data_IF_292891180641
#
_entry.id   IF_292891180641
#
_cell.length_a   1.000
_cell.length_b   1.000
_cell.length_c   1.000
_cell.angle_alpha   90.00
_cell.angle_beta   90.00
_cell.angle_gamma   90.00
#
_symmetry.space_group_name_H-M   'P 1'
#
loop_
_entity.id
_entity.type
_entity.pdbx_description
1 polymer ?
#
# COMPACT_ATOMS: atom_id res chain seq x y z
N UNK A 1 46.54 73.61 0.99
CA UNK A 1 46.71 72.32 1.28
C UNK A 1 45.35 71.50 1.11
N UNK A 2 44.75 70.88 0.33
CA UNK A 2 43.81 69.97 0.37
C UNK A 2 43.98 68.59 0.18
N UNK A 3 44.38 68.05 1.55
CA UNK A 3 44.16 66.22 1.94
C UNK A 3 43.07 65.47 2.33
N UNK A 4 41.68 65.56 1.51
CA UNK A 4 41.01 65.64 2.04
C UNK A 4 39.25 64.57 1.28
N UNK A 5 40.11 64.04 0.24
CA UNK A 5 38.90 63.21 -0.91
C UNK A 5 39.73 61.72 -0.81
N UNK A 6 40.76 61.13 -0.32
CA UNK A 6 40.90 59.68 -0.62
C UNK A 6 40.13 58.69 0.34
N UNK A 7 40.21 59.07 1.88
CA UNK A 7 39.07 58.45 2.60
C UNK A 7 38.18 58.06 1.94
N UNK A 8 37.49 59.06 2.29
CA UNK A 8 35.69 59.06 1.22
C UNK A 8 35.60 58.60 -0.17
N UNK A 9 36.50 58.39 -0.89
CA UNK A 9 36.27 57.94 -1.81
C UNK A 9 36.66 55.99 -1.84
N UNK A 10 37.55 55.86 -0.71
CA UNK A 10 37.61 54.40 -0.72
C UNK A 10 36.86 53.81 0.26
N UNK A 11 35.81 54.70 0.92
CA UNK A 11 34.71 54.22 2.03
C UNK A 11 33.31 54.09 0.62
N UNK A 12 33.37 55.00 0.22
CA UNK A 12 32.40 55.00 -1.09
C UNK A 12 32.45 53.58 -1.99
N UNK A 13 33.92 53.49 -2.33
CA UNK A 13 33.87 52.13 -3.47
C UNK A 13 34.44 50.94 -2.51
N UNK A 14 33.92 50.81 -1.13
CA UNK A 14 34.27 49.64 -0.26
C UNK A 14 32.48 49.17 -0.18
N UNK A 15 31.80 50.65 0.00
CA UNK A 15 30.16 50.57 0.29
C UNK A 15 29.76 50.09 -1.01
N UNK A 16 30.38 49.94 -2.83
CA UNK A 16 29.86 50.09 -3.54
C UNK A 16 29.98 48.72 -4.27
N UNK A 17 31.20 48.15 -3.51
CA UNK A 17 31.66 46.44 -4.04
C UNK A 17 30.98 45.92 -3.05
N UNK A 18 30.42 46.24 -1.70
CA UNK A 18 29.65 45.48 -1.14
C UNK A 18 28.30 44.80 -1.59
N UNK A 19 27.82 45.99 -1.60
CA UNK A 19 26.74 46.30 -2.63
C UNK A 19 26.61 45.29 -3.76
N UNK A 20 27.94 45.58 -4.67
CA UNK A 20 27.60 44.37 -5.74
C UNK A 20 27.79 43.20 -5.45
N UNK A 21 28.40 42.94 -4.23
CA UNK A 21 28.90 41.48 -3.79
C UNK A 21 27.37 40.69 -3.34
N UNK A 22 26.73 41.80 -2.70
CA UNK A 22 25.75 40.81 -2.13
C UNK A 22 24.29 40.84 -3.25
N UNK A 23 24.75 41.86 -4.26
CA UNK A 23 23.54 41.72 -5.30
C UNK A 23 24.08 40.14 -6.33
N UNK A 24 25.31 39.96 -6.59
CA UNK A 24 26.07 38.86 -7.09
C UNK A 24 25.54 37.39 -6.06
N UNK A 25 25.84 37.50 -4.37
CA UNK A 25 25.34 36.39 -4.04
C UNK A 25 23.78 36.35 -3.88
N UNK A 26 22.84 37.19 -4.02
CA UNK A 26 20.84 36.90 -4.07
C UNK A 26 20.52 36.65 -5.45
N UNK A 27 21.43 36.98 -6.69
CA UNK A 27 21.61 36.33 -7.91
C UNK A 27 21.63 34.72 -7.82
N UNK A 28 22.96 34.17 -7.35
CA UNK A 28 23.48 33.34 -7.41
C UNK A 28 22.70 32.30 -6.07
N UNK A 29 22.01 32.79 -5.39
CA UNK A 29 21.46 31.90 -4.42
C UNK A 29 19.84 31.53 -4.79
N UNK A 30 19.39 32.44 -5.86
CA UNK A 30 17.98 32.13 -6.69
C UNK A 30 18.54 31.34 -7.51
N UNK A 31 19.85 30.86 -7.81
CA UNK A 31 19.67 30.14 -8.80
C UNK A 31 19.41 30.34 -10.16
N UNK A 32 20.39 31.53 -10.36
CA UNK A 32 20.11 31.82 -12.31
C UNK A 32 21.55 31.22 -12.32
N UNK A 33 21.13 29.85 -13.03
CA UNK A 33 22.02 29.11 -13.67
C UNK A 33 22.58 29.31 -15.39
N UNK A 34 23.33 30.68 -15.23
CA UNK A 34 23.88 30.72 -16.97
C UNK A 34 24.90 28.87 -17.12
N UNK A 35 23.70 28.86 -18.48
CA UNK A 35 24.43 27.14 -18.73
C UNK A 35 23.42 26.34 -19.14
N UNK A 36 22.34 26.45 -18.31
CA UNK A 36 21.84 25.29 -18.97
C UNK A 36 20.07 25.22 -19.69
N UNK A 37 20.24 24.99 -20.89
CA UNK A 37 19.26 25.37 -21.71
C UNK A 37 18.15 24.10 -21.16
N UNK A 38 16.99 24.81 -20.74
CA UNK A 38 15.76 23.90 -19.84
C UNK A 38 14.90 24.22 -21.54
N UNK A 39 14.08 22.82 -20.99
CA UNK A 39 13.05 22.26 -21.57
C UNK A 39 11.66 22.30 -21.18
N UNK A 40 10.51 22.90 -20.98
CA UNK A 40 9.20 22.81 -20.45
C UNK A 40 8.43 21.74 -21.03
N UNK A 41 8.15 21.55 -19.93
CA UNK A 41 6.92 20.46 -20.00
C UNK A 41 5.68 20.55 -19.24
N UNK A 42 4.69 19.65 -19.42
CA UNK A 42 2.76 19.53 -19.01
C UNK A 42 2.89 18.33 -18.70
N UNK A 43 2.41 18.31 -17.65
CA UNK A 43 1.83 16.38 -17.16
C UNK A 43 1.08 17.17 -16.04
N UNK A 44 -0.31 16.05 -16.16
CA UNK A 44 -1.64 16.35 -15.83
C UNK A 44 -1.61 14.81 -14.96
N UNK A 45 -2.16 14.86 -13.52
CA UNK A 45 -2.33 14.18 -12.77
C UNK A 45 -4.25 14.04 -12.09
N UNK A 46 -4.37 13.14 -11.68
CA UNK A 46 -6.16 13.13 -11.46
C UNK A 46 -5.96 13.78 -9.91
N UNK A 47 -4.88 13.50 -8.99
CA UNK A 47 -4.80 14.39 -7.67
C UNK A 47 -2.92 13.69 -7.54
N UNK A 48 -2.90 15.16 -6.77
CA UNK A 48 -1.13 15.17 -6.54
C UNK A 48 -1.52 15.79 -4.88
N UNK A 49 -0.66 15.37 -3.82
CA UNK A 49 -0.38 16.42 -2.51
C UNK A 49 0.82 16.65 -2.36
N UNK A 50 0.90 17.48 -1.07
CA UNK A 50 2.21 18.19 -0.72
C UNK A 50 3.28 18.46 -2.04
N UNK A 51 2.87 18.75 -2.72
CA UNK A 51 3.86 19.46 -3.87
C UNK A 51 3.95 20.27 -3.94
N UNK A 52 4.84 21.31 -4.35
CA UNK A 52 4.57 22.78 -4.49
C UNK A 52 5.70 23.51 -5.82
N UNK A 53 5.71 24.72 -6.33
CA UNK A 53 6.02 25.42 -6.70
C UNK A 53 7.68 25.35 -6.37
N UNK A 54 9.18 25.41 -7.21
CA UNK A 54 10.07 25.42 -7.01
C UNK A 54 10.54 23.73 -6.49
N UNK A 55 9.58 22.97 -6.05
CA UNK A 55 9.95 21.52 -5.83
C UNK A 55 10.80 20.96 -7.05
N UNK A 56 11.96 20.08 -6.66
CA UNK A 56 12.66 19.45 -7.41
C UNK A 56 11.94 18.59 -8.42
N UNK A 57 12.54 18.55 -9.54
CA UNK A 57 12.28 17.28 -10.56
C UNK A 57 13.52 16.59 -10.68
N UNK A 58 13.35 15.31 -10.66
CA UNK A 58 14.23 14.28 -10.75
C UNK A 58 14.54 13.42 -11.81
N UNK A 59 15.40 12.89 -12.27
CA UNK A 59 15.58 12.57 -13.67
C UNK A 59 16.03 11.12 -13.26
N UNK A 60 15.95 9.54 -12.87
CA UNK A 60 16.54 8.58 -12.51
C UNK A 60 17.17 8.97 -11.11
N UNK A 61 16.26 10.03 -10.32
CA UNK A 61 17.27 9.97 -9.22
C UNK A 61 18.17 11.07 -8.95
N UNK A 62 18.24 11.58 -10.26
CA UNK A 62 19.05 12.65 -9.96
C UNK A 62 18.60 14.22 -10.77
N UNK A 63 18.60 15.16 -9.79
CA UNK A 63 18.22 16.33 -10.01
C UNK A 63 18.30 17.37 -11.34
N UNK A 64 17.17 17.46 -12.46
CA UNK A 64 18.03 17.61 -13.34
C UNK A 64 16.65 18.33 -13.80
N UNK A 65 16.17 19.39 -12.87
CA UNK A 65 14.68 20.37 -12.88
C UNK A 65 14.46 20.99 -12.09
N UNK A 66 12.85 21.69 -11.96
CA UNK A 66 12.26 22.04 -10.85
C UNK A 66 10.57 22.13 -11.53
N UNK A 67 10.04 22.45 -10.91
CA UNK A 67 8.35 22.57 -11.17
C UNK A 67 8.08 24.32 -11.07
N UNK A 68 7.40 24.41 -12.32
CA UNK A 68 7.53 25.86 -12.38
C UNK A 68 6.43 26.59 -11.97
N UNK A 69 5.19 25.82 -12.17
CA UNK A 69 3.53 26.11 -11.86
C UNK A 69 3.06 24.95 -11.66
N UNK A 70 2.08 24.95 -10.56
CA UNK A 70 0.88 23.86 -10.54
C UNK A 70 -0.62 24.89 -10.74
N UNK A 71 -1.28 23.92 -11.53
CA UNK A 71 -2.66 24.74 -12.26
C UNK A 71 -3.61 23.65 -11.59
N UNK A 72 -4.80 24.18 -11.38
CA UNK A 72 -6.03 23.39 -11.11
C UNK A 72 -6.93 23.09 -12.32
N UNK A 73 -7.33 22.12 -13.30
CA UNK A 73 -7.54 22.33 -14.72
C UNK A 73 -8.73 21.53 -14.41
N UNK A 74 -10.62 22.03 -13.98
CA UNK A 74 -11.15 21.07 -14.05
C UNK A 74 -10.90 20.08 -12.70
N UNK A 75 -10.96 18.91 -12.54
CA UNK A 75 -11.19 17.80 -11.95
C UNK A 75 -9.28 17.13 -12.32
N UNK A 76 -8.28 17.92 -12.29
CA UNK A 76 -7.11 17.43 -12.92
C UNK A 76 -6.25 19.13 -12.14
N UNK A 77 -5.65 18.01 -11.95
CA UNK A 77 -3.88 18.86 -11.58
C UNK A 77 -2.96 19.29 -12.84
N UNK A 78 -2.75 20.34 -13.54
CA UNK A 78 -1.69 20.32 -14.76
C UNK A 78 -0.65 20.89 -14.09
N UNK A 79 0.69 20.30 -14.00
CA UNK A 79 1.89 20.95 -13.39
C UNK A 79 3.01 21.33 -14.39
N UNK A 80 3.17 21.95 -14.76
CA UNK A 80 4.29 22.95 -15.55
C UNK A 80 5.51 22.39 -15.17
N UNK A 81 6.81 22.17 -15.50
CA UNK A 81 7.74 21.93 -15.18
C UNK A 81 9.20 21.88 -16.17
N UNK A 82 10.28 22.26 -15.89
CA UNK A 82 11.43 22.35 -16.64
C UNK A 82 12.84 21.55 -16.43
N UNK A 83 13.23 20.63 -17.02
CA UNK A 83 14.59 19.37 -17.27
C UNK A 83 15.36 20.07 -18.34
N UNK A 84 16.33 19.61 -18.02
CA UNK A 84 17.79 19.57 -18.94
C UNK A 84 16.92 19.48 -20.07
N UNK A 85 17.89 20.21 -21.68
CA UNK A 85 17.39 19.87 -22.64
C UNK A 85 17.58 18.67 -23.51
N UNK A 86 18.96 18.12 -22.86
CA UNK A 86 19.28 16.95 -23.36
C UNK A 86 18.52 15.52 -22.81
N UNK A 87 17.41 15.69 -21.94
CA UNK A 87 16.61 15.10 -21.35
C UNK A 87 15.37 14.37 -22.26
N UNK A 88 15.71 13.79 -23.22
CA UNK A 88 14.34 13.23 -24.00
C UNK A 88 13.85 12.23 -23.66
N UNK A 89 12.51 12.71 -23.21
CA UNK A 89 11.29 11.51 -22.64
C UNK A 89 10.46 10.71 -24.07
N UNK A 90 10.62 9.37 -23.81
CA UNK A 90 10.22 8.40 -24.58
C UNK A 90 9.03 8.21 -24.26
N UNK A 91 8.29 7.17 -25.26
CA UNK A 91 6.48 7.12 -25.42
C UNK A 91 6.57 5.89 -24.35
N UNK A 92 7.15 5.33 -23.69
CA UNK A 92 6.91 4.79 -22.50
C UNK A 92 7.39 5.76 -21.05
N UNK A 93 7.68 6.42 -20.92
CA UNK A 93 7.86 7.50 -19.78
C UNK A 93 7.41 6.89 -18.33
N UNK A 94 7.58 7.35 -17.42
CA UNK A 94 6.82 7.13 -16.18
C UNK A 94 7.41 8.17 -15.15
N UNK A 95 6.19 9.27 -15.14
CA UNK A 95 5.96 9.99 -13.67
C UNK A 95 5.31 10.59 -12.78
N UNK A 96 5.68 10.38 -11.48
CA UNK A 96 5.10 10.38 -10.57
C UNK A 96 5.91 11.21 -9.50
N UNK A 97 4.95 11.44 -7.97
CA UNK A 97 5.13 12.32 -7.19
C UNK A 97 5.29 11.61 -5.77
N UNK A 98 6.67 11.58 -5.28
CA UNK A 98 7.14 10.87 -4.62
C UNK A 98 7.63 11.95 -2.97
N UNK A 99 8.24 10.94 -1.91
CA UNK A 99 8.58 11.88 -0.73
C UNK A 99 9.77 11.81 -0.47
N UNK A 100 11.00 12.38 -0.96
CA UNK A 100 12.26 11.97 -0.33
C UNK A 100 12.67 11.67 0.70
N UNK A 101 13.94 10.90 0.63
CA UNK A 101 14.20 9.90 1.74
C UNK A 101 14.38 10.47 3.52
N UNK A 102 14.75 12.33 3.48
CA UNK A 102 15.27 12.88 4.34
C UNK A 102 14.26 14.13 5.69
N UNK A 103 13.63 14.52 4.31
CA UNK A 103 12.95 15.96 4.64
C UNK A 103 11.91 16.10 4.70
N UNK A 104 10.98 15.40 4.71
CA UNK A 104 9.51 15.05 4.49
C UNK A 104 8.88 16.01 3.02
N UNK A 105 9.86 16.60 2.66
CA UNK A 105 9.79 17.59 0.84
C UNK A 105 9.41 16.18 -0.19
N UNK A 106 8.17 16.89 -1.39
CA UNK A 106 7.85 15.86 -2.42
C UNK A 106 8.82 16.41 -3.72
N UNK A 107 9.26 14.91 -4.52
CA UNK A 107 9.83 15.21 -5.54
C UNK A 107 8.93 15.15 -7.35
N UNK A 108 8.94 15.31 -7.83
CA UNK A 108 8.61 14.95 -9.54
C UNK A 108 9.44 14.13 -10.25
N UNK A 109 9.48 12.69 -9.56
CA UNK A 109 10.39 11.65 -10.26
C UNK A 109 9.63 11.32 -11.72
N UNK A 110 11.03 11.19 -12.65
CA UNK A 110 10.59 11.27 -14.12
C UNK A 110 11.48 9.97 -14.42
N UNK A 111 11.08 8.72 -15.23
CA UNK A 111 12.17 7.81 -15.66
C UNK A 111 11.62 7.86 -17.13
N UNK A 112 12.75 8.19 -17.86
CA UNK A 112 12.68 8.64 -19.25
C UNK A 112 11.89 7.70 -20.39
N UNK A 113 11.95 6.57 -20.04
CA UNK A 113 11.64 5.44 -20.81
C UNK A 113 12.79 4.48 -21.59
N UNK A 114 12.28 3.56 -22.18
CA UNK A 114 13.29 2.96 -23.02
C UNK A 114 13.37 2.91 -24.18
N UNK A 115 12.09 3.28 -24.64
CA UNK A 115 11.86 2.98 -25.94
C UNK A 115 12.23 3.84 -27.39
N UNK A 116 12.36 3.06 -28.24
CA UNK A 116 12.78 4.05 -29.34
C UNK A 116 12.30 4.95 -30.35
N UNK A 117 10.97 5.32 -29.71
CA UNK A 117 10.28 6.52 -30.33
C UNK A 117 10.14 7.69 -29.05
N UNK A 118 10.60 8.96 -29.34
CA UNK A 118 10.62 10.29 -28.72
C UNK A 118 8.96 10.46 -28.18
N UNK A 119 9.00 11.15 -27.38
CA UNK A 119 7.59 12.05 -27.00
C UNK A 119 7.17 13.22 -27.51
N UNK A 120 6.47 13.66 -28.08
CA UNK A 120 6.49 15.04 -28.32
C UNK A 120 6.62 15.98 -27.27
N UNK A 121 7.17 17.26 -27.30
CA UNK A 121 7.31 17.78 -25.93
C UNK A 121 5.88 18.95 -25.58
N UNK A 122 5.51 19.23 -27.23
CA UNK A 122 4.33 19.58 -27.14
C UNK A 122 2.61 18.78 -26.74
N UNK A 123 3.26 17.66 -26.82
CA UNK A 123 2.20 16.93 -25.87
C UNK A 123 1.92 17.30 -24.78
N UNK A 124 0.84 16.52 -24.02
CA UNK A 124 1.16 16.93 -22.13
C UNK A 124 0.89 15.58 -22.10
N UNK A 125 2.26 15.77 -21.17
CA UNK A 125 2.67 14.05 -20.57
C UNK A 125 1.35 13.84 -19.08
N UNK A 126 1.20 12.51 -18.90
CA UNK A 126 -0.07 11.91 -17.94
C UNK A 126 1.18 11.29 -16.63
N UNK A 127 0.83 11.72 -15.39
CA UNK A 127 1.32 11.29 -14.50
C UNK A 127 0.62 10.34 -14.05
N UNK A 128 1.42 9.33 -13.40
CA UNK A 128 0.76 8.01 -12.62
C UNK A 128 1.35 8.98 -11.12
N UNK A 129 -0.23 9.31 -10.48
CA UNK A 129 -0.16 10.04 -9.39
C UNK A 129 0.87 8.11 -7.93
N UNK A 130 1.86 8.15 -8.03
CA UNK A 130 2.93 7.71 -7.80
C UNK A 130 1.81 6.68 -6.36
N UNK A 131 2.39 4.96 -6.64
CA UNK A 131 2.09 4.85 -5.40
C UNK A 131 2.07 5.18 -4.01
N UNK A 132 1.18 6.26 -3.69
CA UNK A 132 2.00 7.24 -1.92
C UNK A 132 1.74 6.25 -0.99
N UNK A 133 3.24 5.62 -0.67
CA UNK A 133 2.92 4.49 0.30
C UNK A 133 2.12 4.60 1.44
N UNK A 134 1.70 6.18 1.84
CA UNK A 134 0.43 5.86 2.55
C UNK A 134 -0.81 5.55 2.61
N UNK A 135 -1.05 5.71 0.98
CA UNK A 135 -2.59 4.56 0.16
C UNK A 135 -2.48 3.61 -0.07
N UNK A 136 -1.30 2.82 -0.14
CA UNK A 136 -0.95 1.46 0.02
C UNK A 136 -0.88 1.38 1.71
N UNK A 137 -0.44 1.82 2.75
CA UNK A 137 -0.18 1.79 3.90
C UNK A 137 -1.88 1.87 4.59
N UNK A 138 -2.97 2.35 3.74
CA UNK A 138 -3.94 2.50 4.19
C UNK A 138 -4.68 1.20 3.46
N UNK A 139 -5.00 1.10 1.95
CA UNK A 139 -5.23 -0.17 1.75
C UNK A 139 -4.71 -1.63 2.39
N UNK A 140 -3.93 -1.53 2.93
CA UNK A 140 -2.90 -2.52 3.86
C UNK A 140 -3.94 -3.08 5.28
N UNK A 141 -4.23 -1.43 5.24
CA UNK A 141 -5.04 -1.53 7.01
C UNK A 141 -6.45 -1.46 6.88
N UNK A 142 -6.96 -1.40 5.93
CA UNK A 142 -8.49 -1.65 5.49
C UNK A 142 -8.40 -3.54 5.21
N UNK A 143 -7.51 -3.99 4.46
CA UNK A 143 -7.66 -5.68 4.16
C UNK A 143 -7.28 -6.18 5.34
N UNK A 144 -6.25 -5.91 6.24
CA UNK A 144 -6.43 -6.09 7.50
C UNK A 144 -7.44 -6.46 8.46
N UNK A 145 -8.19 -5.05 8.90
CA UNK A 145 -8.98 -4.78 9.33
C UNK A 145 -10.16 -5.84 9.20
N UNK A 146 -10.37 -5.78 7.43
CA UNK A 146 -11.80 -6.48 7.60
C UNK A 146 -11.28 -8.52 7.56
N UNK A 147 -10.26 -8.67 7.43
CA UNK A 147 -9.51 -9.88 8.11
C UNK A 147 -9.83 -10.19 9.16
N UNK A 148 -9.60 -9.23 10.15
CA UNK A 148 -9.55 -8.92 11.62
C UNK A 148 -11.33 -9.60 11.77
N UNK A 149 -11.93 -8.61 11.71
CA UNK A 149 -13.41 -8.39 11.63
C UNK A 149 -13.95 -10.16 11.29
N UNK A 150 -14.17 -10.91 10.28
CA UNK A 150 -14.15 -12.00 9.69
C UNK A 150 -13.91 -12.99 10.45
N UNK A 151 -12.27 -13.15 10.75
CA UNK A 151 -12.05 -14.21 11.37
C UNK A 151 -12.60 -14.27 13.07
N UNK A 152 -13.05 -13.08 13.81
CA UNK A 152 -13.68 -13.02 14.79
C UNK A 152 -14.94 -13.54 15.05
N UNK A 153 -15.73 -13.25 13.91
CA UNK A 153 -17.26 -13.76 13.56
C UNK A 153 -17.30 -15.20 13.36
N UNK A 154 -16.05 -15.83 12.54
CA UNK A 154 -15.65 -17.16 12.31
C UNK A 154 -14.94 -17.61 13.97
N UNK A 155 -14.54 -17.66 14.41
CA UNK A 155 -14.32 -18.21 16.04
C UNK A 155 -15.01 -17.80 16.74
N UNK A 156 -16.09 -16.89 16.83
CA UNK A 156 -17.29 -16.81 17.47
C UNK A 156 -18.23 -18.57 16.87
N UNK A 157 -18.15 -18.60 15.47
CA UNK A 157 -19.31 -19.72 14.99
C UNK A 157 -18.47 -21.09 15.70
N UNK A 158 -17.46 -21.18 15.41
CA UNK A 158 -16.41 -22.10 16.02
C UNK A 158 -16.93 -22.71 17.90
N UNK A 159 -16.97 -21.51 18.34
CA UNK A 159 -16.55 -21.37 19.81
C UNK A 159 -18.07 -22.56 20.29
N UNK A 160 -19.09 -21.48 19.67
CA UNK A 160 -20.68 -21.78 19.72
C UNK A 160 -20.41 -23.44 19.04
N UNK A 161 -20.19 -23.62 18.55
CA UNK A 161 -19.97 -25.48 17.80
C UNK A 161 -19.66 -26.24 18.92
N UNK A 162 -18.11 -26.04 19.33
CA UNK A 162 -17.46 -26.36 20.19
C UNK A 162 -18.45 -27.09 21.55
N UNK A 163 -19.05 -25.56 21.92
CA UNK A 163 -19.67 -25.78 22.93
C UNK A 163 -21.24 -26.49 22.75
N UNK A 164 -21.76 -26.67 21.92
CA UNK A 164 -22.72 -27.95 21.68
C UNK A 164 -22.31 -29.16 21.55
N UNK A 165 -20.98 -29.35 21.41
CA UNK A 165 -20.60 -30.83 20.98
C UNK A 165 -20.61 -31.18 22.32
N UNK A 166 -19.79 -30.33 23.15
CA UNK A 166 -19.24 -30.95 24.91
C UNK A 166 -20.72 -31.41 25.62
N UNK A 167 -21.61 -30.33 24.99
CA UNK A 167 -23.00 -30.87 25.84
C UNK A 167 -23.80 -31.40 24.89
N UNK A 168 -23.28 -32.51 24.14
CA UNK A 168 -24.29 -33.44 23.90
C UNK A 168 -24.16 -34.48 24.52
N UNK A 169 -23.72 -34.82 25.59
CA UNK A 169 -23.79 -35.95 26.06
C UNK A 169 -24.76 -35.82 27.63
N UNK A 170 -25.09 -34.40 28.21
CA UNK A 170 -26.34 -34.35 28.55
C UNK A 170 -27.38 -33.85 28.31
N UNK A 171 -27.47 -33.77 26.62
CA UNK A 171 -28.55 -33.19 26.22
C UNK A 171 -29.00 -33.86 25.01
N UNK A 172 -28.83 -35.49 24.45
CA UNK A 172 -29.52 -36.24 23.52
C UNK A 172 -30.50 -36.21 24.42
N UNK A 173 -31.50 -35.86 23.65
CA UNK A 173 -33.38 -35.85 24.06
C UNK A 173 -33.63 -34.28 23.64
N UNK A 174 -33.33 -32.91 23.86
CA UNK A 174 -34.11 -32.01 24.16
C UNK A 174 -34.33 -31.64 22.18
N UNK A 175 -35.11 -31.26 21.88
CA UNK A 175 -35.73 -30.55 20.62
C UNK A 175 -35.02 -29.53 20.31
N UNK A 176 -34.33 -28.47 21.43
CA UNK A 176 -33.82 -27.28 21.46
C UNK A 176 -32.29 -28.22 20.61
N UNK A 177 -32.27 -28.70 21.00
CA UNK A 177 -30.70 -29.62 20.34
C UNK A 177 -30.37 -29.18 19.21
N UNK A 178 -31.37 -29.75 18.39
CA UNK A 178 -31.73 -30.65 17.05
C UNK A 178 -31.61 -28.56 16.56
N UNK A 179 -32.32 -28.07 16.97
CA UNK A 179 -32.61 -26.32 16.42
C UNK A 179 -30.95 -25.50 16.21
N UNK A 180 -30.76 -25.69 17.39
CA UNK A 180 -29.36 -24.96 17.67
C UNK A 180 -27.92 -25.72 16.80
N UNK A 181 -28.03 -26.84 16.42
CA UNK A 181 -27.06 -27.51 15.49
C UNK A 181 -27.10 -27.19 14.01
N UNK A 182 -28.75 -27.03 14.15
CA UNK A 182 -28.94 -26.50 12.60
C UNK A 182 -28.31 -24.71 12.53
N UNK A 183 -28.73 -24.13 13.31
CA UNK A 183 -28.59 -23.01 13.36
C UNK A 183 -26.57 -22.73 13.20
N UNK A 184 -26.25 -23.34 14.40
CA UNK A 184 -24.97 -23.12 14.15
C UNK A 184 -24.38 -23.16 13.19
N UNK A 185 -24.24 -24.64 12.73
CA UNK A 185 -24.15 -24.92 11.09
C UNK A 185 -24.42 -24.23 9.89
N UNK A 186 -25.59 -23.60 9.99
CA UNK A 186 -25.93 -22.27 9.17
C UNK A 186 -24.82 -20.77 8.81
N UNK A 187 -24.74 -20.71 9.97
CA UNK A 187 -23.95 -19.40 10.39
C UNK A 187 -22.35 -20.22 10.26
N UNK A 188 -22.16 -21.27 10.60
CA UNK A 188 -20.89 -21.69 9.82
C UNK A 188 -20.86 -21.18 8.17
N UNK A 189 -21.50 -22.06 7.63
CA UNK A 189 -21.28 -22.24 6.08
C UNK A 189 -21.22 -20.96 5.71
N UNK A 190 -22.39 -19.68 6.03
CA UNK A 190 -22.12 -18.28 5.32
C UNK A 190 -20.96 -17.67 6.11
N UNK A 191 -20.83 -17.60 7.68
CA UNK A 191 -19.44 -17.30 7.97
C UNK A 191 -18.28 -17.60 6.86
N UNK A 192 -18.31 -19.10 6.93
CA UNK A 192 -16.90 -19.59 5.39
C UNK A 192 -16.87 -19.31 4.28
N UNK A 193 -17.97 -18.65 3.61
CA UNK A 193 -18.33 -18.46 2.42
C UNK A 193 -17.63 -16.73 2.38
N UNK A 194 -18.52 -16.18 3.45
CA UNK A 194 -17.53 -14.35 3.88
C UNK A 194 -16.07 -14.60 4.07
N UNK A 195 -15.71 -15.16 4.39
CA UNK A 195 -14.20 -15.89 4.75
C UNK A 195 -13.44 -15.64 3.53
N UNK A 196 -13.89 -16.75 3.02
CA UNK A 196 -13.19 -17.28 1.81
C UNK A 196 -13.04 -16.17 0.51
N UNK A 197 -14.47 -15.63 0.24
CA UNK A 197 -14.51 -14.45 -0.31
C UNK A 197 -13.37 -13.15 -0.54
N UNK A 198 -13.95 -12.76 1.30
CA UNK A 198 -12.54 -11.87 1.36
C UNK A 198 -11.17 -12.36 1.56
N UNK A 199 -10.83 -13.82 2.27
CA UNK A 199 -9.32 -14.11 1.63
C UNK A 199 -8.69 -13.89 0.27
N UNK A 200 -9.78 -14.35 -0.24
CA UNK A 200 -9.67 -14.15 -2.14
C UNK A 200 -9.50 -12.75 -2.34
N UNK A 201 -10.19 -11.59 -1.83
CA UNK A 201 -9.52 -10.21 -2.17
C UNK A 201 -9.02 -9.71 -1.39
N UNK A 202 -8.39 -10.11 -0.05
CA UNK A 202 -6.72 -10.01 0.20
C UNK A 202 -5.94 -10.40 -0.12
N UNK A 203 -5.82 -11.22 -0.73
CA UNK A 203 -5.01 -11.76 -1.65
C UNK A 203 -4.73 -11.24 -2.80
N UNK A 204 -5.36 -11.10 -3.56
CA UNK A 204 -5.65 -9.95 -4.83
C UNK A 204 -5.43 -8.70 -4.25
N UNK A 205 -5.36 -7.89 -3.42
CA UNK A 205 -5.28 -6.77 -2.83
C UNK A 205 -3.37 -7.08 -2.50
N UNK A 206 -2.97 -7.54 -1.49
CA UNK A 206 -1.89 -7.44 -1.38
C UNK A 206 -0.87 -8.32 -2.82
N UNK A 207 -1.19 -8.71 -3.50
CA UNK A 207 -0.62 -8.84 -4.57
C UNK A 207 -0.17 -8.04 -5.62
N UNK A 208 -1.57 -6.70 -5.73
CA UNK A 208 -1.36 -5.64 -6.21
C UNK A 208 -0.51 -4.79 -5.20
N UNK A 209 -0.18 -4.87 -4.13
CA UNK A 209 0.71 -4.02 -3.16
C UNK A 209 1.78 -4.67 -3.64
N UNK A 210 2.08 -6.08 -3.53
CA UNK A 210 3.69 -6.33 -3.70
C UNK A 210 3.77 -6.14 -5.21
N UNK A 211 3.17 -6.38 -6.37
CA UNK A 211 3.68 -5.93 -7.45
C UNK A 211 3.92 -4.31 -7.65
N UNK A 212 2.84 -3.64 -6.78
CA UNK A 212 3.37 -2.03 -6.76
C UNK A 212 4.32 -1.81 -6.18
N UNK A 213 5.23 -2.33 -5.17
CA UNK A 213 6.30 -2.04 -4.63
C UNK A 213 7.64 -2.28 -4.97
N UNK A 214 7.27 -3.81 -6.13
CA UNK A 214 8.51 -4.42 -6.77
C UNK A 214 8.87 -3.68 -8.06
N UNK A 215 7.53 -3.14 -8.38
CA UNK A 215 8.13 -1.53 -9.63
C UNK A 215 8.35 -0.80 -9.30
N UNK A 216 8.46 -0.07 -7.51
CA UNK A 216 8.48 0.64 -7.07
C UNK A 216 10.33 1.15 -6.64
N UNK A 217 11.32 0.80 -7.46
CA UNK A 217 12.70 0.13 -7.19
C UNK A 217 13.33 1.23 -6.97
N UNK A 218 12.95 2.51 -7.05
CA UNK A 218 14.01 3.69 -7.10
C UNK A 218 14.48 3.86 -6.04
N UNK A 219 14.31 4.08 -4.71
CA UNK A 219 14.60 4.91 -3.82
C UNK A 219 14.59 4.69 -2.05
N UNK A 220 14.52 2.59 -1.92
CA UNK A 220 14.49 2.91 -0.49
C UNK A 220 14.56 1.36 -0.02
N UNK A 221 16.11 1.23 -0.29
CA UNK A 221 16.32 -0.55 -0.42
C UNK A 221 16.20 -0.65 1.30
N UNK A 222 16.19 -0.60 2.40
CA UNK A 222 15.76 -0.86 3.59
C UNK A 222 14.45 -1.12 3.84
N UNK A 223 12.98 -0.49 3.54
CA UNK A 223 12.22 0.33 3.40
C UNK A 223 11.22 -0.61 2.97
N UNK A 224 11.67 -1.04 1.45
CA UNK A 224 11.12 -1.72 0.51
C UNK A 224 11.57 -3.21 1.21
N UNK A 225 12.88 -4.09 1.60
CA UNK A 225 13.08 -5.03 1.97
C UNK A 225 12.50 -5.46 3.12
N UNK A 226 12.14 -5.14 3.91
CA UNK A 226 12.06 -5.29 5.29
C UNK A 226 10.89 -5.13 5.45
N UNK A 227 9.54 -4.44 4.66
CA UNK A 227 7.87 -4.91 4.38
C UNK A 227 8.02 -5.27 3.42
N UNK A 228 8.56 -5.67 2.43
CA UNK A 228 8.44 -6.43 1.66
C UNK A 228 8.53 -7.95 1.59
N UNK A 229 9.30 -8.38 2.86
CA UNK A 229 9.80 -9.39 3.68
C UNK A 229 8.66 -9.82 4.57
N UNK A 230 8.06 -9.12 5.46
CA UNK A 230 6.98 -9.11 5.96
C UNK A 230 5.45 -9.29 5.41
N UNK A 231 5.12 -8.54 3.94
CA UNK A 231 4.01 -8.97 3.19
C UNK A 231 4.27 -10.13 2.86
N UNK A 232 5.41 -10.44 2.15
CA UNK A 232 5.40 -12.09 2.12
C UNK A 232 5.63 -13.20 2.50
N UNK A 233 5.48 -12.77 4.06
CA UNK A 233 5.13 -13.95 5.24
C UNK A 233 3.89 -13.66 5.18
N UNK A 234 2.74 -12.55 5.43
CA UNK A 234 1.54 -12.02 5.76
C UNK A 234 0.52 -12.60 4.50
N UNK A 235 1.39 -12.82 3.40
CA UNK A 235 1.15 -13.70 1.95
C UNK A 235 0.57 -14.94 2.11
N UNK A 236 1.96 -15.73 2.48
CA UNK A 236 2.25 -16.99 3.10
C UNK A 236 0.88 -17.44 4.00
N UNK A 237 1.17 -16.94 5.27
CA UNK A 237 -0.12 -16.84 6.60
C UNK A 237 -1.63 -17.34 5.56
N UNK A 238 -1.88 -15.68 4.87
CA UNK A 238 -3.27 -15.76 4.24
C UNK A 238 -3.19 -16.97 3.11
N UNK A 239 -2.56 -17.29 2.40
CA UNK A 239 -2.56 -18.40 1.66
C UNK A 239 -2.90 -20.07 2.59
N UNK A 240 -2.14 -20.07 3.44
CA UNK A 240 -2.31 -21.18 4.62
C UNK A 240 -3.68 -20.82 4.86
N UNK A 241 -3.93 -20.35 5.80
CA UNK A 241 -5.74 -19.83 6.48
C UNK A 241 -6.81 -19.98 5.54
N UNK A 242 -6.24 -19.48 3.79
CA UNK A 242 -7.68 -19.72 2.78
C UNK A 242 -7.75 -21.68 2.52
N UNK A 243 -6.26 -22.13 2.58
CA UNK A 243 -6.17 -23.95 2.63
C UNK A 243 -7.07 -24.39 4.13
N UNK A 244 -6.51 -23.76 5.03
CA UNK A 244 -7.20 -24.22 6.61
C UNK A 244 -9.23 -24.65 6.36
N UNK A 245 -9.45 -22.80 6.03
CA UNK A 245 -10.60 -22.73 5.90
C UNK A 245 -11.11 -23.93 4.96
N UNK A 246 -10.87 -23.91 3.39
CA UNK A 246 -11.24 -24.86 2.42
C UNK A 246 -11.60 -26.02 3.01
N UNK A 247 -10.28 -26.35 3.96
CA UNK A 247 -10.82 -27.70 4.62
C UNK A 247 -11.79 -27.70 5.64
N UNK A 248 -12.28 -26.82 6.09
CA UNK A 248 -13.34 -27.04 7.41
C UNK A 248 -14.56 -26.65 6.69
N UNK A 249 -14.54 -25.81 5.21
CA UNK A 249 -15.71 -25.49 4.75
C UNK A 249 -16.12 -27.30 4.28
N UNK A 250 -15.17 -28.00 3.90
CA UNK A 250 -15.33 -29.23 3.25
C UNK A 250 -15.75 -30.62 4.27
N UNK A 251 -15.15 -30.19 5.60
CA UNK A 251 -15.28 -30.54 6.75
C UNK A 251 -17.04 -30.46 7.00
N UNK A 252 -17.53 -29.63 7.25
CA UNK A 252 -18.97 -28.98 7.23
C UNK A 252 -20.08 -29.05 6.50
N UNK A 253 -19.50 -29.22 4.56
CA UNK A 253 -19.92 -29.99 3.96
C UNK A 253 -20.60 -31.23 4.06
N UNK A 254 -19.66 -32.26 4.36
CA UNK A 254 -19.90 -33.64 5.10
C UNK A 254 -20.89 -33.51 5.94
N UNK A 255 -20.86 -32.59 6.90
CA UNK A 255 -21.79 -32.78 8.30
C UNK A 255 -23.26 -32.30 7.63
N UNK A 256 -23.22 -31.24 6.99
CA UNK A 256 -24.86 -30.57 6.19
C UNK A 256 -25.15 -31.78 5.27
N UNK A 257 -24.59 -32.78 4.87
CA UNK A 257 -24.96 -33.59 3.94
C UNK A 257 -25.72 -34.49 4.29
N UNK A 258 -24.99 -35.38 5.30
CA UNK A 258 -24.87 -36.45 6.64
C UNK A 258 -26.70 -35.83 7.38
N UNK A 259 -26.33 -34.31 7.71
CA UNK A 259 -27.87 -33.71 8.01
C UNK A 259 -29.02 -33.55 7.30
N UNK A 260 -29.02 -33.80 6.15
CA UNK A 260 -29.81 -33.71 5.05
C UNK A 260 -30.71 -35.21 4.72
N UNK A 261 -29.44 -36.33 4.80
CA UNK A 261 -29.99 -37.36 4.53
C UNK A 261 -30.74 -37.60 6.03
N UNK A 262 -32.16 -38.00 5.92
CA UNK A 262 -32.91 -38.80 7.17
C UNK A 262 -32.87 -39.63 7.68
N UNK A 263 -31.39 -40.45 7.13
CA UNK A 263 -31.35 -41.54 8.27
C UNK A 263 -30.42 -41.06 9.38
N UNK A 264 -30.66 -42.94 9.68
CA UNK A 264 -29.49 -43.17 10.77
C UNK A 264 -28.37 -42.71 11.31
N UNK A 265 -27.35 -42.39 9.88
CA UNK A 265 -26.22 -41.70 9.82
C UNK A 265 -25.54 -40.68 11.13
N UNK A 266 -26.46 -39.81 11.38
CA UNK A 266 -26.25 -38.40 12.34
C UNK A 266 -25.23 -39.21 13.46
N UNK A 267 -25.92 -40.49 13.86
CA UNK A 267 -25.55 -40.64 15.54
C UNK A 267 -24.52 -41.44 15.11
N UNK A 268 -23.97 -41.81 14.20
CA UNK A 268 -22.58 -42.86 13.74
C UNK A 268 -21.93 -41.77 13.38
N UNK A 269 -21.91 -40.52 12.79
CA UNK A 269 -20.65 -39.23 12.43
C UNK A 269 -20.44 -38.67 13.90
N UNK A 270 -21.69 -38.37 14.20
CA UNK A 270 -21.81 -37.34 16.06
C UNK A 270 -20.26 -38.34 16.67
N UNK A 271 -20.60 -39.37 16.54
CA UNK A 271 -19.59 -40.16 17.65
C UNK A 271 -17.92 -41.05 16.76
N UNK A 272 -17.86 -40.25 15.58
CA UNK A 272 -16.47 -40.48 15.06
C UNK A 272 -15.38 -39.51 15.45
N UNK A 273 -14.76 -40.34 16.31
CA UNK A 273 -13.87 -39.23 16.72
C UNK A 273 -12.23 -38.88 16.07
N UNK A 274 -12.27 -39.78 15.03
CA UNK A 274 -11.61 -39.22 13.76
C UNK A 274 -11.68 -37.37 13.26
N UNK A 275 -12.90 -37.87 12.95
CA UNK A 275 -13.65 -36.93 11.89
C UNK A 275 -13.59 -35.21 12.87
N UNK A 276 -13.90 -35.41 14.11
CA UNK A 276 -14.02 -34.31 15.03
C UNK A 276 -12.88 -34.21 15.57
N UNK A 277 -11.62 -34.82 15.88
CA UNK A 277 -10.33 -34.47 16.13
C UNK A 277 -9.63 -33.83 14.47
N UNK A 278 -9.96 -34.28 13.19
CA UNK A 278 -9.35 -33.23 12.30
C UNK A 278 -10.08 -32.26 12.36
N UNK A 279 -11.32 -32.01 12.73
CA UNK A 279 -12.22 -30.62 12.62
C UNK A 279 -11.53 -29.77 14.03
N UNK A 280 -11.50 -30.57 14.74
CA UNK A 280 -10.94 -29.40 16.01
C UNK A 280 -9.16 -29.53 15.66
N UNK A 281 -8.48 -29.41 14.85
CA UNK A 281 -7.17 -29.33 14.69
C UNK A 281 -6.98 -28.34 13.79
N UNK A 282 -8.15 -28.44 13.02
CA UNK A 282 -8.15 -27.15 11.78
C UNK A 282 -8.39 -26.52 12.34
N UNK A 283 -9.48 -26.40 13.51
CA UNK A 283 -10.00 -25.09 14.41
C UNK A 283 -9.02 -24.36 15.00
N UNK A 284 -7.79 -25.17 15.16
CA UNK A 284 -7.00 -24.88 16.23
C UNK A 284 -6.10 -23.73 15.66
N UNK A 285 -5.30 -24.69 14.49
CA UNK A 285 -4.46 -24.19 13.34
C UNK A 285 -4.96 -22.53 13.28
N UNK A 286 -6.25 -22.53 12.29
CA UNK A 286 -7.11 -21.53 12.39
C UNK A 286 -6.85 -20.66 13.27
N UNK A 287 -7.32 -20.81 14.60
CA UNK A 287 -7.15 -19.62 15.71
C UNK A 287 -5.47 -19.46 15.95
N UNK A 288 -4.10 -20.29 15.62
CA UNK A 288 -3.09 -19.66 15.75
C UNK A 288 -2.85 -18.80 14.31
N UNK A 289 -3.10 -19.17 13.37
CA UNK A 289 -3.29 -18.25 12.23
C UNK A 289 -3.67 -17.12 12.34
N UNK A 290 -4.94 -16.69 12.52
CA UNK A 290 -5.74 -15.48 12.88
C UNK A 290 -4.89 -14.76 14.15
N UNK A 291 -4.65 -15.76 15.12
CA UNK A 291 -3.53 -15.00 16.19
C UNK A 291 -2.11 -14.53 15.29
N UNK A 292 -1.29 -14.96 14.34
CA UNK A 292 -0.39 -14.73 14.17
C UNK A 292 -0.64 -13.70 13.14
N UNK A 293 -1.36 -13.67 12.26
CA UNK A 293 -2.03 -12.45 11.07
C UNK A 293 -2.26 -11.47 11.99
N UNK A 294 -2.89 -11.62 12.89
CA UNK A 294 -3.80 -10.51 13.93
C UNK A 294 -2.15 -9.69 14.67
N UNK A 295 -1.19 -10.53 15.20
CA UNK A 295 -0.31 -9.80 16.18
C UNK A 295 0.90 -9.50 14.98
N UNK A 296 1.35 -9.88 13.73
CA UNK A 296 2.63 -10.16 12.76
C UNK A 296 1.93 -9.48 11.48
N UNK A 297 1.13 -9.48 10.94
CA UNK A 297 0.49 -8.98 9.71
C UNK A 297 0.32 -7.40 10.34
N UNK A 298 0.18 -6.64 11.28
CA UNK A 298 -0.06 -4.96 11.40
C UNK A 298 1.52 -4.67 12.15
N UNK A 299 2.14 -5.22 11.83
CA UNK A 299 3.92 -4.49 11.97
C UNK A 299 4.64 -4.02 10.48
N UNK A 300 3.89 -2.98 10.16
CA UNK A 300 4.71 -2.15 9.25
C UNK A 300 5.86 -1.46 10.21
N UNK A 301 7.29 -1.84 9.86
CA UNK A 301 7.99 -0.82 10.54
C UNK A 301 8.74 0.30 9.47
N UNK A 302 8.22 1.36 9.77
CA UNK A 302 7.87 2.02 9.02
C UNK A 302 9.44 3.71 9.61
N UNK A 303 10.00 3.11 10.96
CA UNK A 303 10.90 4.08 11.87
C UNK A 303 11.74 3.58 12.17
#
# INVERSE_FOLDING_TARGET
MAKKNYADFKVGLFVFVAALVVLLSIFWAKGFSVGLEMQEYAVYFPKVSGINEGDMVSVNGVRKGKIDKIELTGDSVKILFSIDRNIKIKKDYEIYVAATELTGGKVLYIEPGKSTADMDPSTPLRGNPGADFASLMNSFADITTDVKSLIGQFKTSTDNLNSVIMNVNDIVGDGNLKGNIKTTMSNLATSSQNLNLLLTDSKNGLNRITSKLENTVGNVDNVVIENGNELKSTLRDIQTLTTSVDTLVGNLNVVVGQFQNKDKGIGKFLSDDEFFNNMNETLVQIEKLSKNIRKNGVKLNIF
#
